data_IF_147861203644
#
_entry.id   IF_147861203644
#
_cell.length_a   1.000
_cell.length_b   1.000
_cell.length_c   1.000
_cell.angle_alpha   90.00
_cell.angle_beta   90.00
_cell.angle_gamma   90.00
#
_symmetry.space_group_name_H-M   'P 1'
#
loop_
_entity.id
_entity.type
_entity.pdbx_description
1 polymer ?
#
# COMPACT_ATOMS: atom_id res chain seq x y z
N UNK A 1 2.92 4.17 18.54
CA UNK A 1 3.57 5.79 18.41
C UNK A 1 2.95 6.54 17.42
N UNK A 2 2.61 7.60 17.71
CA UNK A 2 1.70 8.15 16.30
C UNK A 2 2.94 8.38 15.31
N UNK A 3 2.56 7.87 13.79
CA UNK A 3 3.15 8.36 12.13
C UNK A 3 2.67 9.61 12.39
N UNK A 4 3.62 10.52 12.72
CA UNK A 4 3.63 11.94 12.41
C UNK A 4 4.98 12.69 12.80
N UNK A 5 5.22 13.90 12.04
CA UNK A 5 6.57 14.83 12.13
C UNK A 5 5.82 15.73 12.85
N UNK A 6 6.77 17.07 13.87
CA UNK A 6 6.48 17.88 14.73
C UNK A 6 7.48 18.51 13.79
N UNK A 7 6.82 19.91 13.61
CA UNK A 7 7.79 21.03 13.23
C UNK A 7 8.56 21.79 13.72
N UNK A 8 8.27 21.52 15.23
CA UNK A 8 9.29 22.32 16.24
C UNK A 8 10.66 20.81 16.71
N UNK A 9 10.37 19.88 16.31
CA UNK A 9 11.61 19.35 16.46
C UNK A 9 12.58 18.76 14.77
N UNK A 10 13.91 18.71 15.49
CA UNK A 10 15.01 18.21 14.13
C UNK A 10 14.41 17.20 13.43
N UNK A 11 13.98 17.32 11.89
CA UNK A 11 13.64 16.26 10.97
C UNK A 11 14.33 14.77 11.10
N UNK A 12 15.88 15.09 11.15
CA UNK A 12 16.57 13.75 11.00
C UNK A 12 16.67 13.20 12.82
N UNK A 13 15.82 13.84 13.89
CA UNK A 13 16.03 13.44 14.73
C UNK A 13 14.37 12.30 14.54
N UNK A 14 13.45 13.23 14.41
CA UNK A 14 12.05 13.15 14.29
C UNK A 14 11.95 11.81 13.13
N UNK A 15 12.55 11.86 12.25
CA UNK A 15 12.76 10.92 10.91
C UNK A 15 13.54 9.35 11.72
N UNK A 16 14.61 9.45 12.59
CA UNK A 16 14.86 8.10 12.86
C UNK A 16 13.80 7.53 14.23
N UNK A 17 13.02 8.71 15.05
CA UNK A 17 12.48 8.14 15.96
C UNK A 17 11.18 7.24 15.58
N UNK A 18 10.63 7.54 14.20
CA UNK A 18 9.12 7.29 13.50
C UNK A 18 9.45 5.89 12.94
N UNK A 19 11.05 5.82 11.98
CA UNK A 19 10.98 4.60 12.04
C UNK A 19 11.65 3.31 12.68
N UNK A 20 12.59 3.98 13.72
CA UNK A 20 12.73 2.60 14.70
C UNK A 20 11.24 2.35 15.10
N UNK A 21 10.51 3.30 15.40
CA UNK A 21 9.42 3.01 16.21
C UNK A 21 7.92 2.06 15.35
N UNK A 22 8.13 2.00 14.01
CA UNK A 22 7.41 0.97 13.05
C UNK A 22 8.10 -0.49 13.07
N UNK A 23 9.24 -0.09 12.67
CA UNK A 23 10.47 -1.79 12.79
C UNK A 23 10.26 -2.40 14.52
N UNK A 24 10.27 -1.45 15.61
CA UNK A 24 10.55 -2.48 17.11
C UNK A 24 8.94 -2.59 17.06
N UNK A 25 7.69 -2.09 16.51
CA UNK A 25 6.43 -2.42 16.17
C UNK A 25 6.09 -4.13 15.11
N UNK A 26 6.98 -3.97 14.38
CA UNK A 26 7.13 -4.83 13.48
C UNK A 26 7.71 -5.55 13.94
N UNK A 27 9.33 -5.86 14.68
CA UNK A 27 9.54 -6.73 15.75
C UNK A 27 8.50 -7.28 16.49
N UNK A 28 8.04 -6.99 17.59
CA UNK A 28 6.68 -7.36 18.31
C UNK A 28 5.92 -8.23 17.81
N UNK A 29 4.99 -7.90 16.81
CA UNK A 29 3.96 -8.27 16.56
C UNK A 29 4.61 -9.81 15.93
N UNK A 30 5.69 -9.77 15.25
CA UNK A 30 5.77 -10.91 14.87
C UNK A 30 6.70 -12.00 15.56
N UNK A 31 7.10 -11.89 16.81
CA UNK A 31 7.88 -12.15 18.11
C UNK A 31 6.50 -12.93 19.00
N UNK A 32 5.76 -12.05 19.05
CA UNK A 32 5.13 -12.43 20.33
C UNK A 32 3.28 -12.66 19.77
N UNK A 33 3.34 -12.56 18.19
CA UNK A 33 1.91 -12.69 17.60
C UNK A 33 0.44 -12.81 18.22
N UNK A 34 0.09 -11.38 19.30
CA UNK A 34 -0.62 -12.31 20.12
C UNK A 34 -2.41 -12.42 19.61
N UNK A 35 -2.14 -11.85 18.46
CA UNK A 35 -3.59 -12.08 17.48
C UNK A 35 -3.69 -13.22 16.46
N UNK A 36 -2.35 -14.01 16.47
CA UNK A 36 -2.50 -14.68 15.24
C UNK A 36 -1.43 -14.47 14.42
N UNK A 37 -0.59 -15.71 13.42
CA UNK A 37 0.25 -14.68 12.52
C UNK A 37 -0.12 -14.42 11.73
N UNK A 38 -1.10 -14.45 10.73
CA UNK A 38 -2.21 -13.73 9.90
C UNK A 38 -1.82 -12.40 9.73
N UNK A 39 -2.66 -12.36 11.29
CA UNK A 39 -2.42 -10.67 12.07
C UNK A 39 -1.45 -9.91 11.82
N UNK A 40 0.02 -10.58 12.61
CA UNK A 40 0.94 -10.23 12.50
C UNK A 40 1.61 -10.20 11.66
N UNK A 41 1.64 -10.38 10.45
CA UNK A 41 2.35 -10.64 9.06
C UNK A 41 1.52 -9.31 8.63
N UNK A 42 0.37 -9.36 8.69
CA UNK A 42 -0.59 -8.07 7.94
C UNK A 42 -0.27 -6.40 8.71
N UNK A 43 -0.13 -6.39 9.80
CA UNK A 43 0.32 -5.72 10.55
C UNK A 43 1.94 -5.09 10.48
N UNK A 44 2.66 -6.33 10.40
CA UNK A 44 3.97 -5.72 9.97
C UNK A 44 4.10 -5.30 8.37
N UNK A 45 3.61 -5.90 8.06
CA UNK A 45 4.00 -5.20 6.45
C UNK A 45 3.33 -3.91 6.58
N UNK A 46 2.21 -3.45 7.14
CA UNK A 46 1.54 -2.17 7.12
C UNK A 46 3.05 -1.17 7.65
N UNK A 47 3.09 -1.23 9.09
CA UNK A 47 4.25 -1.14 9.34
C UNK A 47 5.46 -0.62 8.15
N UNK A 48 5.99 -1.94 7.71
CA UNK A 48 6.84 -1.49 6.79
C UNK A 48 6.51 -0.94 5.54
N UNK A 49 5.64 -0.74 4.86
CA UNK A 49 4.70 0.33 4.16
C UNK A 49 5.01 1.70 4.13
N UNK A 50 4.42 1.76 5.30
CA UNK A 50 4.60 3.12 6.24
C UNK A 50 5.98 3.73 6.60
N UNK A 51 7.08 3.13 7.05
CA UNK A 51 8.43 3.48 6.85
C UNK A 51 8.64 3.39 5.58
N UNK A 52 8.72 3.12 4.26
CA UNK A 52 8.73 3.26 2.86
C UNK A 52 8.16 4.77 2.83
N UNK A 53 7.31 5.03 3.14
CA UNK A 53 6.51 6.37 3.29
C UNK A 53 7.21 7.43 3.74
N UNK A 54 7.83 7.19 4.92
CA UNK A 54 8.45 8.14 5.63
C UNK A 54 10.32 8.55 4.51
N UNK A 55 10.65 7.17 4.25
CA UNK A 55 11.77 7.18 3.88
C UNK A 55 11.70 8.17 2.28
N UNK A 56 10.33 7.85 1.22
CA UNK A 56 10.02 8.46 0.72
C UNK A 56 10.20 9.90 0.58
N UNK A 57 9.33 10.52 2.08
CA UNK A 57 9.26 11.64 2.05
C UNK A 57 10.71 12.36 2.16
N UNK A 58 12.04 11.94 3.17
CA UNK A 58 12.91 12.15 2.92
C UNK A 58 13.99 12.19 1.93
N UNK A 59 13.61 11.54 0.93
CA UNK A 59 14.61 11.18 -0.51
C UNK A 59 14.78 12.83 -1.21
N UNK A 60 14.54 13.53 -1.26
CA UNK A 60 15.15 14.95 -1.49
C UNK A 60 16.76 15.18 -1.00
N UNK A 61 17.10 14.50 0.58
CA UNK A 61 18.15 14.82 1.39
C UNK A 61 18.89 13.20 1.55
N UNK A 62 18.31 13.07 1.92
CA UNK A 62 18.54 11.26 2.01
C UNK A 62 18.38 10.02 0.96
N UNK A 63 19.01 10.21 -0.38
CA UNK A 63 18.46 9.45 -1.72
C UNK A 63 18.81 8.00 -1.96
N UNK A 64 20.44 7.52 -1.77
CA UNK A 64 21.11 6.78 -0.90
C UNK A 64 20.36 5.92 0.17
N UNK A 65 20.25 6.24 1.15
CA UNK A 65 19.85 5.81 2.39
C UNK A 65 17.83 5.35 2.10
N UNK A 66 17.32 6.35 1.30
CA UNK A 66 16.19 5.76 1.15
C UNK A 66 16.25 4.94 0.22
N UNK A 67 17.49 4.61 -1.02
CA UNK A 67 16.44 3.61 -2.16
C UNK A 67 16.90 1.86 -1.42
N UNK A 68 18.57 2.34 -0.71
CA UNK A 68 18.90 0.73 -0.19
C UNK A 68 17.77 0.51 0.88
N UNK A 69 17.52 1.36 2.07
CA UNK A 69 15.98 0.99 3.04
C UNK A 69 14.84 0.23 2.74
N UNK A 70 15.00 0.96 1.39
CA UNK A 70 13.32 1.12 0.17
C UNK A 70 13.44 -0.24 -0.37
N UNK A 71 14.38 -0.50 -0.87
CA UNK A 71 14.99 -2.11 -1.43
C UNK A 71 14.87 -3.41 -0.20
N UNK A 72 15.57 -3.00 1.50
CA UNK A 72 15.84 -4.29 1.86
C UNK A 72 14.35 -4.06 2.81
N UNK A 73 13.89 -3.41 2.84
CA UNK A 73 12.19 -3.13 3.86
C UNK A 73 10.94 -3.81 2.35
N UNK A 74 11.00 -3.81 1.08
CA UNK A 74 11.08 -4.63 -0.26
C UNK A 74 10.88 -6.30 0.10
N UNK A 75 12.32 -6.42 0.61
CA UNK A 75 12.52 -7.71 0.39
C UNK A 75 11.43 -8.12 1.52
N UNK A 76 12.79 -7.82 2.65
CA UNK A 76 11.53 -8.05 3.94
C UNK A 76 10.32 -8.36 4.00
N UNK A 77 9.47 -7.85 3.32
CA UNK A 77 8.05 -7.86 3.30
C UNK A 77 7.44 -9.04 2.51
N UNK A 78 8.29 -9.30 1.31
CA UNK A 78 8.53 -10.06 0.31
C UNK A 78 8.51 -11.79 1.03
N UNK A 79 9.40 -11.41 2.04
CA UNK A 79 9.32 -12.74 2.48
C UNK A 79 8.38 -12.79 3.37
N UNK A 80 7.82 -12.15 3.99
CA UNK A 80 6.28 -12.73 4.66
C UNK A 80 5.18 -12.77 3.93
N UNK A 81 5.33 -13.00 2.79
CA UNK A 81 4.11 -13.02 1.70
C UNK A 81 3.57 -14.82 1.02
N UNK A 82 4.29 -16.20 1.91
CA UNK A 82 4.17 -16.89 1.56
C UNK A 82 2.59 -18.00 0.97
N UNK A 83 1.74 -16.99 2.24
CA UNK A 83 0.51 -17.71 2.22
C UNK A 83 -0.90 -16.39 2.23
N UNK A 84 -0.26 -15.23 1.63
CA UNK A 84 -1.25 -14.62 1.27
C UNK A 84 -2.44 -14.38 0.56
N UNK A 85 -1.88 -14.54 -0.98
CA UNK A 85 -2.43 -14.34 -2.42
C UNK A 85 -3.53 -15.37 -2.36
N UNK A 86 -4.12 -16.73 -1.84
CA UNK A 86 -4.91 -17.59 -1.76
C UNK A 86 -6.04 -17.00 -0.93
N UNK A 87 -5.96 -16.49 0.22
CA UNK A 87 -6.81 -16.18 1.29
C UNK A 87 -7.28 -14.40 0.94
N UNK A 88 -6.54 -13.38 -0.03
CA UNK A 88 -7.28 -12.57 -0.63
C UNK A 88 -7.89 -12.99 -1.69
N UNK A 89 -7.80 -13.64 -2.69
CA UNK A 89 -8.29 -14.24 -3.61
C UNK A 89 -9.63 -14.88 -3.36
N UNK A 90 -9.99 -15.62 -2.14
CA UNK A 90 -11.26 -16.00 -1.33
C UNK A 90 -11.95 -15.02 -0.92
N UNK A 91 -11.30 -13.70 -0.45
CA UNK A 91 -12.48 -12.60 -0.29
C UNK A 91 -12.77 -11.97 -1.39
N UNK A 92 -12.32 -12.34 -2.01
CA UNK A 92 -12.30 -11.46 -3.40
C UNK A 92 -13.77 -12.70 -4.41
N UNK A 93 -13.69 -13.55 -4.57
CA UNK A 93 -14.71 -14.98 -4.58
C UNK A 93 -16.03 -14.04 -3.75
N UNK A 94 -15.99 -14.25 -2.34
CA UNK A 94 -16.70 -14.23 -2.05
C UNK A 94 -17.50 -12.95 -1.36
N UNK A 95 -16.68 -11.54 -1.96
CA UNK A 95 -17.30 -10.27 -2.67
C UNK A 95 -18.15 -10.47 -3.95
N UNK A 96 -17.71 -11.30 -4.77
CA UNK A 96 -18.10 -10.87 -6.01
C UNK A 96 -19.66 -11.87 -6.44
N UNK A 97 -19.39 -12.95 -5.53
CA UNK A 97 -20.54 -13.67 -5.35
C UNK A 97 -21.63 -13.23 -4.45
N UNK A 98 -21.40 -11.76 -3.70
CA UNK A 98 -22.62 -11.07 -2.94
C UNK A 98 -22.92 -9.95 -3.75
N UNK A 99 -21.96 -9.41 -4.69
CA UNK A 99 -22.48 -8.39 -5.84
C UNK A 99 -23.43 -8.91 -6.99
N UNK A 100 -22.81 -10.54 -6.91
CA UNK A 100 -23.49 -10.69 -8.25
C UNK A 100 -25.25 -11.65 -8.05
N UNK A 101 -25.75 -11.82 -9.28
CA UNK A 101 -26.87 -12.84 -9.19
C UNK A 101 -26.63 -14.14 -9.66
N UNK A 102 -28.03 -14.83 -9.66
CA UNK A 102 -28.02 -15.76 -10.70
C UNK A 102 -26.49 -16.96 -10.71
N UNK A 103 -26.70 -17.53 -11.78
CA UNK A 103 -25.34 -18.36 -12.68
C UNK A 103 -23.92 -17.74 -12.25
N UNK A 104 -23.79 -16.03 -12.12
CA UNK A 104 -22.61 -15.57 -11.89
C UNK A 104 -22.84 -15.96 -10.19
N UNK A 105 -23.31 -15.72 -9.52
CA UNK A 105 -23.00 -15.97 -8.22
C UNK A 105 -23.04 -17.32 -7.59
N UNK A 106 -23.66 -18.41 -8.50
CA UNK A 106 -23.22 -19.78 -8.08
C UNK A 106 -21.97 -19.90 -8.66
N UNK A 107 -21.34 -19.71 -9.41
CA UNK A 107 -19.91 -19.80 -9.94
C UNK A 107 -19.06 -19.06 -8.88
N UNK A 108 -19.01 -17.81 -8.94
CA UNK A 108 -18.26 -17.58 -7.78
C UNK A 108 -18.47 -18.17 -6.47
N UNK A 109 -19.33 -18.42 -5.86
CA UNK A 109 -19.29 -19.27 -4.79
C UNK A 109 -18.63 -20.78 -5.19
N UNK A 110 -18.73 -21.13 -5.89
CA UNK A 110 -17.60 -22.61 -6.26
C UNK A 110 -16.56 -21.94 -6.55
N UNK A 111 -16.18 -20.87 -7.38
CA UNK A 111 -14.65 -20.76 -7.29
C UNK A 111 -14.40 -20.19 -5.55
N UNK A 112 -14.64 -19.83 -5.09
CA UNK A 112 -14.35 -19.30 -3.33
C UNK A 112 -14.48 -20.90 -3.06
N UNK A 113 -14.74 -21.90 -2.96
CA UNK A 113 -14.85 -23.56 -2.51
C UNK A 113 -13.70 -23.94 -3.21
N UNK A 114 -13.47 -23.74 -4.70
CA UNK A 114 -12.49 -24.17 -5.18
C UNK A 114 -11.17 -23.37 -4.47
N UNK A 115 -11.13 -22.60 -4.55
CA UNK A 115 -9.73 -21.87 -4.08
C UNK A 115 -9.46 -21.88 -2.09
N UNK A 116 -10.43 -21.99 -1.60
CA UNK A 116 -10.52 -22.89 -0.35
C UNK A 116 -9.82 -24.03 -0.05
N UNK A 117 -10.38 -24.90 -0.85
CA UNK A 117 -9.85 -26.11 -1.16
C UNK A 117 -7.83 -26.36 -1.64
N UNK A 118 -8.09 -25.18 -2.39
CA UNK A 118 -6.64 -25.29 -2.81
C UNK A 118 -5.66 -24.47 -2.36
N UNK A 119 -6.11 -23.36 -0.85
CA UNK A 119 -5.78 -22.83 0.13
C UNK A 119 -5.55 -24.21 1.43
N UNK A 120 -5.89 -25.33 1.90
CA UNK A 120 -6.08 -26.00 2.30
C UNK A 120 -4.66 -26.61 2.00
N UNK A 121 -4.85 -27.19 0.97
CA UNK A 121 -4.06 -28.56 0.32
C UNK A 121 -2.33 -27.62 0.31
N UNK A 122 -2.00 -26.57 -0.38
CA UNK A 122 -0.94 -25.57 0.08
C UNK A 122 -0.87 -25.29 1.45
N UNK A 123 -1.21 -25.07 2.35
CA UNK A 123 -1.05 -24.87 3.87
C UNK A 123 -0.43 -26.15 4.39
N UNK A 124 -0.14 -27.57 3.53
CA UNK A 124 0.38 -28.41 3.79
C UNK A 124 1.27 -28.81 3.51
N UNK A 125 1.88 -28.12 2.36
CA UNK A 125 3.21 -27.44 1.67
C UNK A 125 3.74 -26.54 0.93
N UNK A 126 3.59 -25.72 1.62
CA UNK A 126 3.96 -24.23 2.07
C UNK A 126 5.43 -24.23 2.67
N UNK A 127 6.47 -23.89 2.15
CA UNK A 127 7.60 -23.27 2.69
C UNK A 127 7.39 -22.30 3.66
N UNK A 128 7.44 -22.83 5.06
CA UNK A 128 6.77 -21.51 6.09
C UNK A 128 8.03 -20.16 6.15
N UNK A 129 7.10 -19.34 6.58
CA UNK A 129 8.08 -18.26 6.70
C UNK A 129 9.16 -18.27 7.27
N UNK A 130 10.36 -18.06 6.71
CA UNK A 130 11.59 -18.40 7.41
C UNK A 130 11.35 -16.99 8.69
N UNK A 131 10.92 -17.02 9.56
CA UNK A 131 10.54 -16.60 10.58
C UNK A 131 12.33 -15.38 11.01
N UNK A 132 13.03 -16.93 11.52
CA UNK A 132 14.47 -16.26 12.13
C UNK A 132 14.97 -14.98 11.29
N UNK A 133 14.93 -15.68 9.58
CA UNK A 133 16.11 -14.74 9.09
C UNK A 133 15.11 -13.44 8.67
N UNK A 134 13.73 -13.53 8.80
CA UNK A 134 12.89 -12.05 9.01
C UNK A 134 13.02 -11.40 9.41
N UNK A 135 13.36 -11.66 11.07
CA UNK A 135 13.42 -11.17 12.40
C UNK A 135 14.95 -10.18 12.26
N UNK A 136 15.85 -11.35 11.43
CA UNK A 136 17.31 -10.54 11.43
C UNK A 136 17.11 -9.31 10.69
N UNK A 137 16.82 -9.51 9.54
CA UNK A 137 16.57 -8.43 8.64
C UNK A 137 15.62 -7.36 8.85
N UNK A 138 15.10 -7.66 9.53
CA UNK A 138 14.28 -6.49 10.46
C UNK A 138 14.76 -5.84 10.97
N UNK A 139 15.81 -6.21 12.49
CA UNK A 139 16.72 -5.91 13.40
C UNK A 139 18.09 -4.81 12.77
N UNK A 140 18.16 -5.46 11.10
CA UNK A 140 19.02 -4.56 10.71
C UNK A 140 19.09 -3.48 9.82
N UNK A 141 17.36 -3.56 9.91
CA UNK A 141 17.04 -2.36 9.12
C UNK A 141 16.54 -1.23 10.25
N UNK A 142 16.29 -2.13 11.16
CA UNK A 142 16.15 -0.73 12.57
C UNK A 142 17.12 -0.03 13.01
N UNK A 143 18.43 -1.16 13.47
CA UNK A 143 19.68 -0.55 13.06
C UNK A 143 19.97 0.59 12.43
N UNK A 144 20.20 0.44 11.03
CA UNK A 144 20.27 1.29 10.05
C UNK A 144 19.01 2.74 10.27
N UNK A 145 18.01 2.64 10.53
CA UNK A 145 17.21 3.69 11.06
C UNK A 145 17.32 4.36 12.33
N UNK A 146 17.92 3.63 13.32
CA UNK A 146 18.67 4.06 14.44
C UNK A 146 19.97 5.00 14.46
N UNK A 147 20.55 4.59 13.39
CA UNK A 147 21.64 5.26 13.03
C UNK A 147 21.81 6.60 12.25
N UNK A 148 20.48 6.24 12.05
CA UNK A 148 20.39 7.80 10.14
C UNK A 148 20.18 9.11 10.80
N UNK A 149 21.23 9.56 10.36
CA UNK A 149 21.32 11.17 10.46
C UNK A 149 21.13 11.73 8.67
N UNK A 150 20.96 12.65 8.62
CA UNK A 150 20.59 13.81 7.68
C UNK A 150 20.69 15.43 8.01
N UNK A 151 20.90 16.21 6.63
CA UNK A 151 21.15 17.39 7.18
C UNK A 151 19.82 18.07 5.93
N UNK A 152 18.98 19.08 6.83
CA UNK A 152 18.14 20.10 5.94
C UNK A 152 18.54 20.71 5.39
N UNK A 153 19.93 21.19 5.38
CA UNK A 153 20.93 22.82 5.12
C UNK A 153 19.93 23.69 5.55
N UNK A 154 19.11 24.05 6.87
CA UNK A 154 18.43 24.77 7.54
C UNK A 154 16.90 24.77 6.65
N UNK A 155 16.91 24.51 5.86
CA UNK A 155 15.36 24.10 5.54
C UNK A 155 14.56 22.91 4.54
N UNK A 156 14.32 22.45 6.29
CA UNK A 156 13.44 20.98 6.00
C UNK A 156 12.05 21.63 5.69
N UNK A 157 11.40 22.32 5.45
CA UNK A 157 10.29 22.54 4.77
C UNK A 157 10.17 22.75 3.29
N UNK A 158 11.39 23.30 2.59
CA UNK A 158 11.67 23.31 1.16
C UNK A 158 11.73 21.66 1.08
N UNK A 159 12.23 21.07 1.74
CA UNK A 159 12.61 19.44 1.18
C UNK A 159 11.42 18.71 1.42
N UNK A 160 10.46 18.57 2.41
CA UNK A 160 9.39 18.33 2.20
C UNK A 160 8.10 18.56 1.72
N UNK A 161 8.23 19.65 0.96
CA UNK A 161 7.50 20.06 0.15
C UNK A 161 8.24 19.76 -1.08
N UNK A 162 9.05 19.97 -1.35
CA UNK A 162 10.02 19.20 -3.00
C UNK A 162 9.36 17.19 -2.97
N UNK A 163 9.21 16.70 -2.07
CA UNK A 163 8.92 15.23 -1.74
C UNK A 163 7.28 15.38 -2.29
N UNK A 164 6.87 16.52 -1.29
CA UNK A 164 5.24 16.63 -2.09
C UNK A 164 4.58 16.89 -3.19
N UNK A 165 5.45 18.25 -4.12
CA UNK A 165 5.42 17.88 -5.35
C UNK A 165 5.46 16.75 -6.30
N UNK A 166 6.85 16.08 -6.08
CA UNK A 166 7.30 15.16 -6.89
C UNK A 166 6.01 13.75 -6.87
N UNK A 167 5.10 13.72 -5.38
CA UNK A 167 3.95 12.77 -4.97
C UNK A 167 2.84 13.13 -6.07
N UNK A 168 2.69 14.17 -6.28
CA UNK A 168 1.29 14.69 -6.92
C UNK A 168 1.63 14.68 -8.50
N UNK A 169 3.08 15.06 -8.98
CA UNK A 169 3.29 14.75 -10.10
C UNK A 169 3.10 13.20 -10.89
N UNK A 170 3.81 12.27 -10.07
CA UNK A 170 3.96 11.28 -10.15
C UNK A 170 2.14 10.35 -10.36
N UNK A 171 1.39 11.32 -9.12
CA UNK A 171 0.17 10.32 -9.37
C UNK A 171 -0.79 11.08 -10.39
N UNK A 172 -0.28 12.28 -10.69
CA UNK A 172 -1.33 12.69 -11.99
C UNK A 172 -0.55 11.85 -13.23
N UNK A 173 0.32 11.67 -13.66
CA UNK A 173 1.25 10.63 -14.10
C UNK A 173 0.31 9.64 -14.74
N UNK A 174 0.33 8.78 -13.04
CA UNK A 174 0.09 7.33 -13.09
C UNK A 174 -1.27 7.63 -13.72
N UNK A 175 -2.58 8.64 -13.09
CA UNK A 175 -3.35 8.75 -13.25
C UNK A 175 -3.57 8.41 -14.80
N UNK A 176 -3.45 9.18 -15.94
CA UNK A 176 -3.05 9.70 -16.88
C UNK A 176 -2.53 8.40 -17.87
N UNK A 177 -1.28 7.95 -17.34
CA UNK A 177 -1.72 5.97 -17.89
C UNK A 177 -2.35 5.17 -17.70
N UNK A 178 -3.41 5.49 -16.39
CA UNK A 178 -4.77 4.51 -16.11
C UNK A 178 -5.73 4.65 -17.39
N UNK A 179 -5.88 6.30 -17.50
CA UNK A 179 -6.79 6.50 -18.71
C UNK A 179 -6.22 6.15 -20.17
N UNK A 180 -5.12 6.41 -20.58
CA UNK A 180 -4.71 6.07 -21.70
C UNK A 180 -4.60 4.65 -22.28
N UNK A 181 -3.61 3.67 -21.08
CA UNK A 181 -3.84 2.25 -21.29
C UNK A 181 -4.27 2.06 -19.99
N UNK A 182 -5.47 1.30 -19.79
CA UNK A 182 -6.14 0.68 -18.31
C UNK A 182 -5.83 -0.78 -18.08
N UNK A 183 -4.19 -1.20 -18.25
CA UNK A 183 -3.71 -2.11 -17.57
C UNK A 183 -3.40 -2.32 -16.18
N UNK A 184 -3.58 -3.27 -15.49
CA UNK A 184 -3.08 -3.91 -14.07
C UNK A 184 -1.77 -3.20 -13.67
N UNK A 185 -0.94 -3.09 -14.55
CA UNK A 185 0.21 -2.55 -14.14
C UNK A 185 0.01 -0.89 -13.88
N UNK A 186 -0.79 -0.04 -14.66
CA UNK A 186 -0.59 1.38 -14.39
C UNK A 186 -1.49 1.33 -13.51
N UNK A 187 -3.32 0.48 -12.90
CA UNK A 187 -3.80 0.85 -11.56
C UNK A 187 -3.13 0.33 -10.28
N UNK A 188 -2.28 -0.59 -10.58
CA UNK A 188 -1.22 -1.03 -9.68
C UNK A 188 0.09 0.39 -9.48
N UNK A 189 0.59 1.26 -10.16
CA UNK A 189 1.30 2.07 -10.05
C UNK A 189 0.16 3.18 -9.42
N UNK A 190 -0.89 3.32 -9.98
CA UNK A 190 -1.80 4.89 -9.18
C UNK A 190 -2.09 4.28 -7.75
N UNK A 191 -2.09 2.83 -7.38
CA UNK A 191 -2.52 2.30 -6.29
C UNK A 191 -1.51 2.92 -5.34
N UNK A 192 -0.12 2.85 -5.32
CA UNK A 192 1.19 2.69 -4.73
C UNK A 192 0.87 4.16 -4.57
N UNK A 193 0.86 5.27 -5.86
CA UNK A 193 0.93 6.65 -5.67
C UNK A 193 -0.18 7.17 -4.90
N UNK A 194 -1.33 6.57 -4.53
CA UNK A 194 -1.96 7.31 -3.68
C UNK A 194 -2.13 6.77 -1.93
N UNK A 195 -1.49 5.63 -2.23
CA UNK A 195 -0.29 5.05 -1.03
C UNK A 195 0.66 5.96 -0.26
N UNK A 196 1.61 5.88 -1.53
CA UNK A 196 2.83 7.45 -0.58
C UNK A 196 1.78 8.66 -0.43
N UNK A 197 1.30 9.02 -1.24
CA UNK A 197 0.46 10.07 -0.63
C UNK A 197 0.19 10.52 0.36
N UNK A 198 -0.96 9.12 0.77
CA UNK A 198 -1.35 9.34 2.14
C UNK A 198 -0.68 9.13 3.08
N UNK A 199 0.75 8.58 2.99
CA UNK A 199 1.56 8.93 4.32
C UNK A 199 1.92 9.71 4.51
N UNK A 200 2.33 10.55 3.52
CA UNK A 200 2.74 11.69 3.30
C UNK A 200 1.45 12.95 4.63
N UNK A 201 0.26 12.72 3.64
CA UNK A 201 -0.79 13.64 4.90
C UNK A 201 -0.28 12.70 6.24
N UNK A 202 -0.34 11.77 6.32
CA UNK A 202 -0.20 11.29 7.70
C UNK A 202 0.90 12.20 8.55
N UNK A 203 2.24 11.96 7.70
CA UNK A 203 3.47 12.53 7.94
C UNK A 203 3.04 14.08 8.48
N UNK A 204 2.41 14.73 7.65
CA UNK A 204 2.44 16.41 7.86
C UNK A 204 1.18 16.86 8.28
N UNK A 205 0.38 16.18 8.69
CA UNK A 205 -1.23 16.66 9.43
C UNK A 205 -0.97 17.32 10.51
N UNK A 206 -0.12 17.68 11.46
CA UNK A 206 0.48 18.34 12.46
C UNK A 206 0.21 20.20 12.47
N UNK A 207 0.74 19.83 10.51
CA UNK A 207 0.75 21.01 9.64
C UNK A 207 -0.26 21.88 9.31
N UNK A 208 -1.49 21.20 9.15
CA UNK A 208 -2.46 21.77 8.55
C UNK A 208 -3.92 20.62 9.03
N UNK A 209 -4.27 20.31 10.41
CA UNK A 209 -5.19 19.02 11.00
C UNK A 209 -6.27 19.17 10.30
N UNK A 210 -7.21 19.84 10.00
CA UNK A 210 -8.63 19.59 9.33
C UNK A 210 -8.41 19.23 7.44
N UNK A 211 -7.82 20.17 6.77
CA UNK A 211 -7.70 19.97 5.19
C UNK A 211 -7.12 18.18 5.46
N UNK A 212 -5.59 18.35 6.01
CA UNK A 212 -4.68 17.04 5.40
C UNK A 212 -5.27 15.77 6.04
N UNK A 213 -6.18 15.89 6.90
CA UNK A 213 -6.59 14.81 7.95
C UNK A 213 -8.20 14.29 6.66
N UNK A 214 -8.81 15.18 6.27
CA UNK A 214 -10.12 15.07 5.02
C UNK A 214 -9.49 14.64 3.81
N UNK A 215 -7.97 14.77 3.43
CA UNK A 215 -7.53 14.39 2.58
C UNK A 215 -7.08 13.06 2.68
N UNK A 216 -6.49 12.89 3.72
CA UNK A 216 -5.81 11.72 3.83
C UNK A 216 -7.16 10.74 3.66
N UNK A 217 -8.11 10.39 4.86
CA UNK A 217 -9.49 9.69 4.40
C UNK A 217 -10.14 9.90 3.11
N UNK A 218 -9.84 10.55 2.11
CA UNK A 218 -10.12 10.49 1.18
C UNK A 218 -9.02 9.64 0.22
N UNK A 219 -8.01 9.76 0.48
CA UNK A 219 -6.61 8.78 0.13
C UNK A 219 -6.65 7.85 0.64
N UNK A 220 -6.78 7.48 1.56
CA UNK A 220 -7.72 5.89 2.58
C UNK A 220 -8.53 5.60 1.39
N UNK A 221 -9.66 5.64 1.49
CA UNK A 221 -10.57 4.94 0.64
C UNK A 221 -10.22 5.02 -1.16
N UNK A 222 -9.69 5.67 -1.68
CA UNK A 222 -9.51 5.90 -2.73
C UNK A 222 -8.34 4.57 -2.88
N UNK A 223 -7.10 4.23 -1.78
CA UNK A 223 -6.26 3.50 -1.51
C UNK A 223 -6.49 1.98 -1.81
N UNK A 224 -8.04 1.86 -1.02
CA UNK A 224 -8.74 0.47 -0.78
C UNK A 224 -9.53 0.21 -1.88
N UNK A 225 -9.79 1.04 -2.14
CA UNK A 225 -10.87 0.76 -4.03
C UNK A 225 -9.65 0.33 -4.89
N UNK A 226 -8.69 0.84 -4.90
CA UNK A 226 -7.99 0.80 -6.06
C UNK A 226 -7.07 -0.89 -5.40
N UNK A 227 -7.16 -0.98 -4.08
CA UNK A 227 -7.46 -2.37 -3.82
C UNK A 227 -7.68 -3.51 -4.37
N UNK A 228 -9.08 -3.17 -4.33
CA UNK A 228 -9.63 -4.12 -4.89
C UNK A 228 -9.97 -4.35 -5.68
N UNK A 229 -9.45 -3.03 -6.98
CA UNK A 229 -9.55 -3.51 -8.15
C UNK A 229 -8.34 -4.77 -8.61
N UNK A 230 -6.92 -4.23 -7.85
CA UNK A 230 -5.70 -5.09 -8.10
C UNK A 230 -6.20 -6.58 -7.70
N UNK A 231 -6.86 -6.81 -6.36
CA UNK A 231 -7.29 -8.12 -6.08
C UNK A 231 -8.28 -9.21 -7.11
N UNK A 232 -9.21 -8.27 -7.80
CA UNK A 232 -10.13 -8.83 -9.10
C UNK A 232 -9.44 -8.91 -9.93
N UNK A 233 -8.39 -7.91 -10.58
CA UNK A 233 -7.70 -8.58 -11.43
C UNK A 233 -6.61 -9.65 -11.47
N UNK A 234 -5.99 -9.86 -10.16
CA UNK A 234 -5.13 -11.53 -9.93
C UNK A 234 -6.26 -12.42 -9.86
N UNK A 235 -7.61 -12.09 -9.47
CA UNK A 235 -8.30 -13.09 -9.65
C UNK A 235 -8.45 -13.87 -11.10
N UNK A 236 -9.15 -12.49 -11.71
CA UNK A 236 -9.14 -12.96 -13.17
C UNK A 236 -7.99 -13.82 -13.97
N UNK A 237 -6.92 -13.17 -13.58
CA UNK A 237 -5.58 -13.70 -13.98
C UNK A 237 -5.58 -15.21 -13.39
N UNK A 238 -5.84 -15.39 -12.30
CA UNK A 238 -5.50 -17.12 -11.82
C UNK A 238 -6.78 -17.42 -12.22
N UNK A 239 -8.07 -17.07 -12.74
CA UNK A 239 -9.18 -17.84 -12.89
C UNK A 239 -8.60 -18.09 -14.34
N UNK A 240 -8.39 -17.20 -15.32
CA UNK A 240 -7.73 -17.35 -16.78
C UNK A 240 -6.14 -18.55 -17.41
N UNK A 241 -5.91 -18.14 -16.30
CA UNK A 241 -4.67 -19.40 -16.44
C UNK A 241 -5.10 -21.17 -15.89
N UNK A 242 -5.58 -21.11 -14.86
CA UNK A 242 -6.30 -22.55 -13.95
C UNK A 242 -7.00 -22.85 -14.48
N UNK A 243 -7.21 -23.33 -15.46
CA UNK A 243 -8.33 -24.15 -16.33
C UNK A 243 -9.17 -25.46 -15.35
N UNK A 244 -8.26 -26.19 -14.47
CA UNK A 244 -8.76 -27.07 -13.37
C UNK A 244 -9.26 -26.59 -12.08
N UNK A 245 -9.52 -25.52 -11.96
CA UNK A 245 -10.13 -24.93 -10.68
C UNK A 245 -11.38 -25.23 -10.87
N UNK A 246 -12.28 -24.49 -12.23
CA UNK A 246 -13.46 -24.94 -12.30
C UNK A 246 -13.80 -25.53 -13.63
N UNK A 247 -15.53 -25.84 -13.54
CA UNK A 247 -15.67 -26.62 -14.78
C UNK A 247 -15.81 -25.28 -15.93
N UNK A 248 -15.53 -26.47 -16.76
CA UNK A 248 -15.84 -25.51 -18.56
C UNK A 248 -17.13 -24.84 -18.55
N UNK A 249 -18.18 -25.10 -17.61
CA UNK A 249 -19.36 -24.29 -17.74
C UNK A 249 -19.36 -22.72 -16.57
N UNK A 250 -18.76 -23.17 -15.31
CA UNK A 250 -18.34 -21.96 -14.44
C UNK A 250 -17.38 -20.83 -14.92
N UNK A 251 -15.90 -21.32 -15.68
CA UNK A 251 -15.38 -20.41 -14.97
C UNK A 251 -15.26 -19.62 -16.84
N UNK A 252 -16.35 -19.84 -17.93
CA UNK A 252 -16.71 -18.42 -18.75
C UNK A 252 -17.64 -17.41 -17.94
N UNK A 253 -18.54 -17.80 -17.25
CA UNK A 253 -19.37 -17.39 -16.25
C UNK A 253 -18.93 -15.98 -15.01
N UNK A 254 -18.02 -17.12 -14.46
CA UNK A 254 -17.32 -16.05 -13.88
C UNK A 254 -16.08 -15.10 -14.15
N UNK A 255 -15.34 -15.33 -15.34
CA UNK A 255 -14.84 -14.36 -15.91
C UNK A 255 -15.38 -13.08 -16.73
N UNK A 256 -16.12 -13.53 -17.45
CA UNK A 256 -17.34 -12.53 -17.57
C UNK A 256 -18.28 -11.43 -16.33
N UNK A 257 -18.45 -12.36 -15.49
CA UNK A 257 -18.65 -11.68 -13.97
C UNK A 257 -17.43 -10.89 -13.31
N UNK A 258 -16.16 -11.07 -13.63
CA UNK A 258 -14.91 -10.60 -13.33
C UNK A 258 -14.57 -9.25 -14.14
N UNK A 259 -14.77 -9.66 -15.35
CA UNK A 259 -14.37 -8.51 -16.69
C UNK A 259 -15.32 -7.57 -16.42
N UNK A 260 -16.61 -7.62 -16.28
CA UNK A 260 -17.65 -6.55 -15.85
C UNK A 260 -17.45 -5.70 -14.56
N UNK A 261 -17.36 -6.38 -13.51
CA UNK A 261 -17.01 -5.83 -12.42
C UNK A 261 -15.57 -5.03 -12.34
N UNK A 262 -14.55 -5.37 -12.89
CA UNK A 262 -13.48 -5.16 -13.00
C UNK A 262 -13.48 -3.61 -13.51
N UNK A 263 -14.62 -3.38 -14.80
CA UNK A 263 -14.64 -2.27 -15.71
C UNK A 263 -15.06 -1.46 -15.01
N UNK A 264 -16.41 -1.86 -14.02
CA UNK A 264 -17.25 -0.52 -13.12
C UNK A 264 -16.39 0.00 -12.41
N UNK A 265 -15.41 -0.97 -11.66
CA UNK A 265 -14.59 -0.96 -10.35
C UNK A 265 -13.36 0.43 -11.23
N UNK A 266 -13.29 0.34 -12.28
CA UNK A 266 -11.92 1.02 -12.97
C UNK A 266 -12.66 2.48 -12.78
N UNK A 267 -13.64 2.35 -13.70
CA UNK A 267 -14.12 3.72 -14.19
C UNK A 267 -14.53 3.99 -12.85
N UNK A 268 -15.36 3.72 -11.68
CA UNK A 268 -15.45 4.21 -10.44
C UNK A 268 -14.15 5.02 -9.78
N UNK A 269 -13.40 4.07 -9.71
CA UNK A 269 -11.70 4.67 -9.50
C UNK A 269 -11.09 5.66 -9.85
N UNK A 270 -11.54 5.83 -11.02
CA UNK A 270 -10.40 7.18 -11.62
C UNK A 270 -11.60 8.11 -11.76
N UNK A 271 -12.70 8.25 -11.30
CA UNK A 271 -13.62 9.22 -11.03
C UNK A 271 -13.17 10.19 -9.46
N UNK A 272 -13.11 8.68 -8.82
CA UNK A 272 -12.84 9.23 -7.07
C UNK A 272 -10.69 9.76 -7.66
N UNK A 273 -10.14 9.51 -7.89
CA UNK A 273 -8.67 10.03 -8.45
C UNK A 273 -8.44 11.36 -8.83
N UNK A 274 -9.77 11.53 -10.25
CA UNK A 274 -9.44 12.73 -10.94
C UNK A 274 -10.02 13.60 -9.45
N UNK A 275 -11.06 13.81 -9.32
CA UNK A 275 -11.52 14.57 -7.92
C UNK A 275 -10.57 14.50 -6.67
N UNK A 276 -9.37 14.18 -6.76
CA UNK A 276 -8.65 13.87 -5.71
C UNK A 276 -7.13 14.66 -6.12
N UNK A 277 -6.65 14.22 -7.42
CA UNK A 277 -6.00 14.63 -8.18
C UNK A 277 -5.70 15.41 -8.89
N UNK A 278 -7.00 16.37 -9.39
CA UNK A 278 -7.26 18.03 -10.26
C UNK A 278 -6.70 18.48 -9.06
N UNK A 279 -5.28 19.05 -8.68
CA UNK A 279 -4.61 19.76 -7.90
C UNK A 279 -3.20 20.55 -9.05
N UNK A 280 -3.48 22.02 -8.36
CA UNK A 280 -2.18 22.42 -8.94
C UNK A 280 -0.82 22.45 -8.16
N UNK A 281 0.06 21.09 -8.70
CA UNK A 281 0.94 20.49 -7.59
C UNK A 281 1.77 21.79 -7.14
N UNK A 282 1.95 22.54 -8.09
CA UNK A 282 3.09 23.87 -7.64
C UNK A 282 2.03 24.97 -6.64
N UNK A 283 0.93 24.83 -6.77
CA UNK A 283 0.39 26.01 -5.44
C UNK A 283 0.22 24.67 -4.19
N UNK A 284 0.46 23.19 -4.35
CA UNK A 284 -0.38 22.99 -3.31
C UNK A 284 1.13 22.80 -2.39
N UNK A 285 2.20 22.35 -3.53
CA UNK A 285 3.66 22.54 -2.72
C UNK A 285 3.93 23.88 -1.68
N UNK A 286 3.65 24.72 -2.60
CA UNK A 286 3.92 26.28 -2.07
C UNK A 286 3.07 26.12 -0.40
N UNK A 287 1.94 26.21 -0.45
CA UNK A 287 0.93 25.82 0.14
C UNK A 287 1.18 24.64 1.99
N UNK A 288 2.18 23.51 1.49
CA UNK A 288 2.85 22.68 2.54
C UNK A 288 4.35 23.28 2.86
N UNK A 289 4.62 24.22 1.97
CA UNK A 289 6.33 25.09 2.35
C UNK A 289 5.59 25.80 2.86
N UNK A 290 4.87 26.76 3.09
CA UNK A 290 4.67 27.78 4.07
C UNK A 290 3.39 27.07 5.00
N UNK A 291 3.26 26.15 5.47
CA UNK A 291 2.37 25.76 6.48
C UNK A 291 3.39 25.09 7.75
N UNK A 292 4.21 24.36 6.60
CA UNK A 292 5.18 23.58 7.54
C UNK A 292 6.25 24.54 8.08
N UNK A 293 6.81 25.86 7.68
CA UNK A 293 7.06 27.24 7.77
C UNK A 293 6.92 27.94 9.31
N UNK A 294 5.20 28.12 9.43
CA UNK A 294 5.04 28.44 10.23
C UNK A 294 4.72 27.81 11.32
N UNK A 295 4.27 26.44 11.14
CA UNK A 295 4.44 25.66 12.21
C UNK A 295 5.13 25.22 13.43
N UNK A 296 6.88 25.60 13.06
CA UNK A 296 8.24 25.22 13.36
C UNK A 296 8.96 26.56 14.16
#
# INVERSE_FOLDING_TARGET
MAYRLHADKPLSRSVRRIATAELDHALLLLRDQPEGEAHAIHKSRRALKKTRGLYRLIAPAAPFFQREENARLREIARGLSATRDSAVLIETAARLEADSTGEHSAAAARAGDALKARHAALAGSAEAVDLPATLAALEEAREAASRFVMTTAGAPHALLAKAWHKSIIRAQAALKRCREAPEADAFHDLRKRAQDWRFFHLLLRDAWPGPLNAREGRLKALSEDLGAVNDLAVLHEVIGHDTQLLSEHDRPLLLAALAETLKARREKVLVKAEALYEIDAEIDRRRIKRLWKDAG
#
